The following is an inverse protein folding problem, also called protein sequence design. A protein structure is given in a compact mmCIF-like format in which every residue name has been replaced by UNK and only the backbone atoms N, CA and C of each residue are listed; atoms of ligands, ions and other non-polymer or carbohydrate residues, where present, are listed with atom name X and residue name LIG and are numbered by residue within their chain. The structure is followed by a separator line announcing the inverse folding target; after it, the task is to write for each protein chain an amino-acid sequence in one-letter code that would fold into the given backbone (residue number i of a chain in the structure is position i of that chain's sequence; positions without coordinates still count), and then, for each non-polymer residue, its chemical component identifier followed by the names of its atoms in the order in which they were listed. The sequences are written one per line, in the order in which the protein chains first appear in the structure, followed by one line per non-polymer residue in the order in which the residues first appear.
data_IF_567116733818
#
_entry.id   IF_567116733818
#
_cell.length_a   1.000
_cell.length_b   1.000
_cell.length_c   1.000
_cell.angle_alpha   90.00
_cell.angle_beta   90.00
_cell.angle_gamma   90.00
#
_symmetry.space_group_name_H-M   'P 1'
#
loop_
_entity.id
_entity.type
_entity.pdbx_description
1 polymer ?
#
# COMPACT_ATOMS: atom_id res chain seq x y z
N UNK A 1 -35.95 64.02 -22.72
CA UNK A 1 -36.39 62.81 -22.43
C UNK A 1 -36.82 61.87 -23.60
N UNK A 2 -35.53 61.59 -24.15
CA UNK A 2 -35.64 60.00 -25.23
C UNK A 2 -34.00 59.66 -25.61
N UNK A 3 -33.90 58.37 -25.29
CA UNK A 3 -32.53 57.79 -26.03
C UNK A 3 -31.13 57.46 -25.27
N UNK A 4 -31.58 57.20 -24.18
CA UNK A 4 -30.35 56.56 -23.66
C UNK A 4 -30.82 54.84 -23.12
N UNK A 5 -31.90 54.48 -24.14
CA UNK A 5 -32.24 53.11 -24.01
C UNK A 5 -31.46 51.46 -24.68
N UNK A 6 -29.85 51.84 -24.99
CA UNK A 6 -29.48 51.60 -26.16
C UNK A 6 -28.50 51.18 -25.42
N UNK A 7 -28.07 50.07 -23.71
CA UNK A 7 -26.76 49.57 -23.65
C UNK A 7 -27.35 48.41 -22.91
N UNK A 8 -28.91 48.77 -22.52
CA UNK A 8 -29.25 47.50 -21.10
C UNK A 8 -28.95 46.13 -21.82
N UNK A 9 -29.30 46.16 -23.61
CA UNK A 9 -29.31 44.56 -23.95
C UNK A 9 -28.18 43.72 -24.05
N UNK A 10 -27.25 44.03 -23.58
CA UNK A 10 -25.90 43.39 -23.77
C UNK A 10 -25.01 42.55 -22.68
N UNK A 11 -25.72 42.80 -21.49
CA UNK A 11 -25.58 41.91 -20.04
C UNK A 11 -26.31 41.06 -19.64
N UNK A 12 -26.81 40.02 -20.39
CA UNK A 12 -27.52 39.23 -20.15
C UNK A 12 -27.19 37.86 -20.71
N UNK A 13 -25.56 37.88 -20.94
CA UNK A 13 -25.09 36.30 -21.00
C UNK A 13 -24.14 36.36 -20.58
N UNK A 14 -23.91 36.34 -19.68
CA UNK A 14 -22.75 35.65 -18.71
C UNK A 14 -23.71 34.00 -17.57
N UNK A 15 -24.22 33.15 -18.02
CA UNK A 15 -24.37 31.83 -17.31
C UNK A 15 -23.86 31.14 -18.16
N UNK A 16 -22.89 29.90 -17.56
CA UNK A 16 -22.67 28.83 -17.80
C UNK A 16 -21.08 28.65 -17.33
N UNK A 17 -20.74 28.87 -15.94
CA UNK A 17 -19.55 28.74 -15.35
C UNK A 17 -19.68 26.42 -16.30
N UNK A 18 -18.79 26.97 -17.08
CA UNK A 18 -18.49 25.69 -17.67
C UNK A 18 -17.73 24.84 -17.01
N UNK A 19 -18.29 24.23 -15.81
CA UNK A 19 -17.67 22.61 -15.36
C UNK A 19 -17.22 21.68 -16.23
N UNK A 20 -15.95 21.82 -17.57
CA UNK A 20 -15.60 21.24 -18.59
C UNK A 20 -14.23 20.29 -18.01
N UNK A 21 -14.12 20.54 -16.49
CA UNK A 21 -13.29 19.89 -16.12
C UNK A 21 -13.58 17.92 -16.07
N UNK A 22 -14.33 17.56 -17.40
CA UNK A 22 -14.29 16.20 -17.22
C UNK A 22 -13.22 16.07 -18.07
N UNK A 23 -12.15 16.22 -17.87
CA UNK A 23 -11.18 15.03 -18.33
C UNK A 23 -11.36 13.77 -18.51
N UNK A 24 -12.22 13.36 -19.29
CA UNK A 24 -12.00 12.21 -20.28
C UNK A 24 -10.52 11.65 -20.21
N UNK A 25 -9.91 11.11 -19.27
CA UNK A 25 -8.77 10.66 -19.62
C UNK A 25 -9.27 9.65 -20.19
N UNK A 26 -9.15 9.04 -21.07
CA UNK A 26 -8.90 8.17 -22.10
C UNK A 26 -7.96 7.51 -21.64
N UNK A 27 -7.94 6.40 -20.96
CA UNK A 27 -6.71 5.55 -19.94
C UNK A 27 -6.62 4.33 -21.02
N UNK A 28 -5.51 4.72 -21.92
CA UNK A 28 -4.97 3.78 -22.62
C UNK A 28 -5.60 2.61 -21.83
N UNK A 29 -6.37 1.10 -22.57
CA UNK A 29 -6.22 0.23 -22.02
C UNK A 29 -4.95 -0.60 -22.02
N UNK A 30 -4.18 -0.66 -20.90
CA UNK A 30 -3.21 -1.33 -20.95
C UNK A 30 -4.16 -2.66 -19.65
N UNK A 31 -4.25 -3.99 -20.65
CA UNK A 31 -4.60 -4.74 -19.59
C UNK A 31 -3.63 -5.15 -18.42
N UNK A 32 -4.00 -4.71 -17.39
CA UNK A 32 -2.89 -4.63 -15.90
C UNK A 32 -4.09 -4.74 -15.08
N UNK A 33 -4.20 -5.59 -13.90
CA UNK A 33 -4.50 -5.81 -12.63
C UNK A 33 -5.73 -4.84 -12.50
N UNK A 34 -7.03 -5.06 -12.22
CA UNK A 34 -8.00 -4.14 -11.89
C UNK A 34 -7.79 -3.10 -10.45
N UNK A 35 -7.58 -2.02 -11.25
CA UNK A 35 -6.57 -0.35 -10.35
C UNK A 35 -7.71 -0.38 -8.95
N UNK A 36 -8.62 -0.37 -9.37
CA UNK A 36 -9.41 -0.30 -7.80
C UNK A 36 -9.54 -1.64 -6.66
N UNK A 37 -9.34 -2.64 -7.17
CA UNK A 37 -8.46 -3.74 -6.03
C UNK A 37 -7.52 -3.09 -5.14
N UNK A 38 -6.37 -2.57 -5.78
CA UNK A 38 -4.99 -2.12 -5.66
C UNK A 38 -5.74 -0.81 -4.32
N UNK A 39 -6.25 0.02 -5.35
CA UNK A 39 -6.39 1.53 -4.31
C UNK A 39 -7.11 0.86 -3.13
N UNK A 40 -8.01 -0.36 -3.30
CA UNK A 40 -8.69 -0.74 -1.72
C UNK A 40 -7.67 -1.28 -0.63
N UNK A 41 -6.89 -2.06 -1.25
CA UNK A 41 -6.12 -2.75 -0.05
C UNK A 41 -4.99 -1.28 0.05
N UNK A 42 -4.44 -0.83 -0.43
CA UNK A 42 -3.48 0.36 -0.21
C UNK A 42 -4.49 1.04 0.78
N UNK A 43 -5.48 1.25 1.04
CA UNK A 43 -6.41 1.97 1.78
C UNK A 43 -6.63 1.67 2.80
N UNK A 44 -6.48 -0.08 3.00
CA UNK A 44 -6.59 -0.71 4.25
C UNK A 44 -5.17 -1.21 4.82
N UNK A 45 -4.01 -1.02 3.87
CA UNK A 45 -3.06 -0.46 4.69
C UNK A 45 -2.77 0.62 5.59
N UNK A 46 -3.28 1.61 5.12
CA UNK A 46 -3.09 3.45 6.23
C UNK A 46 -3.91 3.08 7.28
N UNK A 47 -5.26 2.08 6.94
CA UNK A 47 -6.50 1.92 7.88
C UNK A 47 -5.97 0.84 9.57
N UNK A 48 -5.53 -0.11 8.85
CA UNK A 48 -4.66 -0.90 9.57
C UNK A 48 -3.37 -0.91 10.39
N UNK A 49 -2.55 0.25 10.25
CA UNK A 49 -1.69 0.62 10.15
C UNK A 49 -0.19 -0.68 10.17
N UNK A 50 -0.54 -1.36 9.05
CA UNK A 50 0.07 -2.58 9.00
C UNK A 50 2.01 -2.53 8.86
N UNK A 51 2.30 -1.73 9.26
CA UNK A 51 3.97 -1.13 9.39
C UNK A 51 4.68 -2.03 10.22
N UNK A 52 4.54 -2.68 11.10
CA UNK A 52 5.23 -3.48 12.35
C UNK A 52 5.42 -4.69 11.69
N UNK A 53 5.24 -5.18 10.30
CA UNK A 53 5.28 -6.20 9.56
C UNK A 53 6.79 -5.79 8.68
N UNK A 54 7.23 -4.61 8.09
CA UNK A 54 8.14 -3.88 7.57
C UNK A 54 9.68 -4.19 8.86
N UNK A 55 9.00 -3.57 9.75
CA UNK A 55 10.01 -4.04 11.11
C UNK A 55 10.05 -5.41 11.24
N UNK A 56 9.47 -6.14 11.18
CA UNK A 56 9.46 -7.59 11.63
C UNK A 56 10.23 -8.50 10.38
N UNK A 57 9.85 -8.03 8.87
CA UNK A 57 10.71 -8.50 7.76
C UNK A 57 12.28 -7.88 7.58
N UNK A 58 12.69 -6.67 8.20
CA UNK A 58 13.65 -5.89 8.42
C UNK A 58 14.64 -7.21 9.21
N UNK A 59 14.13 -6.58 10.53
CA UNK A 59 14.87 -7.88 11.73
C UNK A 59 15.15 -9.23 11.52
N UNK A 60 13.79 -10.16 10.81
CA UNK A 60 14.29 -11.20 10.78
C UNK A 60 15.32 -11.69 9.81
N UNK A 61 15.19 -11.00 8.42
CA UNK A 61 15.98 -11.09 7.44
C UNK A 61 17.68 -10.84 7.86
N UNK A 62 17.60 -10.24 8.95
CA UNK A 62 19.13 -9.60 9.39
C UNK A 62 19.58 -10.93 10.36
N UNK A 63 18.47 -11.43 10.78
CA UNK A 63 18.59 -12.16 12.09
C UNK A 63 19.52 -13.79 11.66
N UNK A 64 18.17 -14.19 10.24
CA UNK A 64 18.64 -15.36 9.55
C UNK A 64 20.23 -15.55 8.84
N UNK A 65 20.60 -14.18 8.65
CA UNK A 65 21.74 -14.28 7.80
C UNK A 65 22.97 -13.67 9.10
N UNK A 66 22.38 -13.80 9.91
CA UNK A 66 23.32 -12.98 11.10
C UNK A 66 23.83 -13.96 12.10
N UNK A 67 22.97 -15.28 12.54
CA UNK A 67 23.03 -16.33 13.36
C UNK A 67 24.38 -16.10 14.30
N UNK A 68 23.57 -14.90 14.67
CA UNK A 68 25.38 -14.09 15.62
C UNK A 68 24.49 -13.36 17.33
N UNK A 69 24.48 -14.37 18.74
CA UNK A 69 23.96 -14.41 19.87
C UNK A 69 23.59 -12.40 19.86
N UNK A 70 22.73 -12.52 20.05
CA UNK A 70 21.90 -10.95 20.36
C UNK A 70 20.21 -11.15 21.22
N UNK A 71 20.38 -11.46 22.18
CA UNK A 71 19.02 -11.46 22.98
C UNK A 71 18.27 -10.40 22.62
N UNK A 72 18.74 -9.38 22.97
CA UNK A 72 17.58 -8.15 22.02
C UNK A 72 17.31 -8.42 21.46
N UNK A 73 17.61 -8.84 20.23
CA UNK A 73 17.31 -8.95 18.77
C UNK A 73 15.95 -10.13 18.54
N UNK A 74 16.29 -11.21 19.39
CA UNK A 74 15.23 -11.96 19.85
C UNK A 74 13.50 -11.19 20.50
N UNK A 75 14.31 -10.64 21.46
CA UNK A 75 13.08 -9.70 22.23
C UNK A 75 12.25 -8.91 21.41
N UNK A 76 12.98 -7.92 20.45
CA UNK A 76 12.20 -7.25 19.62
C UNK A 76 11.93 -7.49 18.43
N UNK A 77 12.45 -8.79 17.62
CA UNK A 77 11.88 -9.46 16.56
C UNK A 77 10.61 -10.60 17.18
N UNK A 78 10.45 -10.91 18.24
CA UNK A 78 8.75 -11.51 19.15
C UNK A 78 8.27 -10.05 19.03
N UNK A 79 8.54 -9.16 19.58
CA UNK A 79 6.92 -7.77 19.68
C UNK A 79 6.53 -7.74 18.26
N UNK A 80 7.62 -7.30 17.27
CA UNK A 80 7.31 -6.68 15.82
C UNK A 80 6.72 -7.67 15.10
N UNK A 81 6.71 -9.31 15.53
CA UNK A 81 6.06 -10.55 14.96
C UNK A 81 4.52 -10.11 15.54
N UNK A 82 4.29 -10.21 16.96
CA UNK A 82 3.07 -10.53 17.21
C UNK A 82 2.04 -9.14 17.04
N UNK A 83 3.10 -8.03 16.83
CA UNK A 83 2.11 -7.15 16.38
C UNK A 83 1.39 -7.40 14.63
N UNK A 84 2.58 -7.50 14.03
CA UNK A 84 2.56 -7.52 12.63
C UNK A 84 1.14 -8.58 12.21
N UNK A 85 1.42 -10.05 13.23
CA UNK A 85 0.16 -10.54 12.97
C UNK A 85 -0.60 -10.57 13.43
N UNK A 86 -1.19 -9.69 14.19
CA UNK A 86 -2.49 -9.07 14.57
C UNK A 86 -3.05 -7.82 13.38
N UNK A 87 -2.04 -7.26 13.14
CA UNK A 87 -2.04 -6.23 12.17
C UNK A 87 -2.85 -6.90 10.85
N UNK A 88 -2.32 -8.10 10.45
CA UNK A 88 -2.09 -8.57 9.11
C UNK A 88 -3.55 -9.53 9.47
N UNK A 89 -4.16 -9.90 10.27
CA UNK A 89 -5.55 -10.85 10.48
C UNK A 89 -6.25 -9.64 10.42
N UNK A 90 -6.46 -8.24 10.58
CA UNK A 90 -7.50 -7.64 10.42
C UNK A 90 -7.23 -7.02 9.08
N UNK A 91 -6.10 -7.67 8.28
CA UNK A 91 -5.80 -6.74 6.88
C UNK A 91 -7.26 -8.39 6.13
N UNK A 92 -7.86 -8.19 4.87
CA UNK A 92 -8.63 -8.45 4.28
C UNK A 92 -8.15 -9.92 3.48
N UNK A 93 -8.01 -10.97 3.59
CA UNK A 93 -7.96 -12.12 2.58
C UNK A 93 -6.80 -11.64 1.40
N UNK A 94 -7.80 -10.92 0.29
CA UNK A 94 -7.29 -11.25 -0.79
C UNK A 94 -6.17 -9.75 -0.65
N UNK A 95 -6.28 -8.83 0.40
CA UNK A 95 -5.15 -8.10 0.02
C UNK A 95 -3.72 -8.71 0.99
N UNK A 96 -3.60 -9.13 1.43
CA UNK A 96 -2.61 -9.35 2.33
C UNK A 96 -1.37 -9.82 1.76
N UNK A 97 -1.39 -10.85 0.54
CA UNK A 97 -0.26 -10.48 -0.50
C UNK A 97 0.32 -9.71 -1.07
N UNK A 98 -0.57 -8.81 -1.37
CA UNK A 98 -0.52 -7.64 -2.48
C UNK A 98 0.50 -6.87 -1.17
N UNK A 99 -0.20 -6.45 -0.37
CA UNK A 99 0.05 -5.43 0.99
C UNK A 99 1.74 -6.17 1.54
N UNK A 100 1.87 -7.42 1.63
CA UNK A 100 3.05 -7.61 2.25
C UNK A 100 4.44 -7.79 1.00
N UNK A 101 3.95 -7.60 -0.49
CA UNK A 101 4.70 -7.35 -1.34
C UNK A 101 5.54 -5.98 -1.59
N UNK A 102 4.25 -5.57 -1.46
CA UNK A 102 4.30 -3.89 -1.62
C UNK A 102 5.41 -3.18 0.17
N UNK A 103 4.91 -4.05 1.14
CA UNK A 103 6.17 -3.70 2.83
C UNK A 103 7.40 -4.45 2.39
N UNK A 104 7.52 -5.36 1.74
CA UNK A 104 8.67 -5.94 1.61
C UNK A 104 9.49 -5.62 0.50
N UNK A 105 9.45 -4.92 -1.04
CA UNK A 105 9.62 -4.07 -1.59
C UNK A 105 10.47 -3.32 -1.08
N UNK A 106 9.39 -2.18 0.00
CA UNK A 106 9.70 -1.07 0.33
C UNK A 106 10.91 -1.43 1.57
N UNK A 107 11.08 -1.98 1.91
CA UNK A 107 11.83 -2.27 2.67
C UNK A 107 12.83 -2.82 2.38
N UNK A 108 12.83 -3.61 1.24
CA UNK A 108 14.21 -3.63 0.41
C UNK A 108 15.26 -2.63 0.18
N UNK A 109 14.42 -1.03 -0.21
CA UNK A 109 14.91 -0.63 -0.81
C UNK A 109 16.36 -0.01 0.25
N UNK A 110 15.89 -0.46 1.69
CA UNK A 110 17.10 -0.46 2.65
C UNK A 110 17.89 -1.75 3.02
N UNK A 111 17.90 -2.85 2.34
CA UNK A 111 18.11 -4.05 2.41
C UNK A 111 19.48 -4.23 1.41
N UNK A 112 20.26 -5.01 1.67
CA UNK A 112 21.41 -5.15 0.53
C UNK A 112 22.06 -6.59 0.12
N UNK A 113 21.76 -7.08 -1.01
CA UNK A 113 22.69 -8.57 -1.44
C UNK A 113 21.22 -9.44 -0.66
N UNK A 114 22.20 -10.68 0.11
CA UNK A 114 21.02 -11.72 0.87
C UNK A 114 19.87 -11.47 1.55
N UNK A 115 19.76 -10.56 2.41
CA UNK A 115 19.08 -9.61 2.79
C UNK A 115 17.76 -9.30 2.42
N UNK A 116 17.77 -8.62 0.86
CA UNK A 116 16.55 -8.67 0.06
C UNK A 116 16.17 -9.74 -0.22
N UNK A 117 16.73 -10.88 -0.25
CA UNK A 117 15.72 -12.30 -0.89
C UNK A 117 15.49 -12.85 0.21
N UNK A 118 16.15 -13.19 1.33
CA UNK A 118 15.43 -13.50 2.80
C UNK A 118 14.40 -12.72 3.16
N UNK A 119 13.93 -11.11 3.00
CA UNK A 119 12.95 -10.63 3.33
C UNK A 119 11.88 -11.38 2.24
N UNK A 120 12.21 -11.41 1.28
CA UNK A 120 10.97 -12.26 0.41
C UNK A 120 10.62 -13.05 0.65
N UNK A 121 11.41 -14.51 1.02
CA UNK A 121 11.15 -15.15 1.65
C UNK A 121 10.00 -15.54 2.62
N UNK A 122 10.43 -14.47 3.74
CA UNK A 122 9.67 -14.40 4.92
C UNK A 122 8.68 -13.40 4.46
N UNK A 123 8.39 -12.79 3.88
CA UNK A 123 6.84 -12.16 3.54
C UNK A 123 6.22 -13.17 2.91
N UNK A 124 6.79 -13.64 2.02
CA UNK A 124 6.00 -14.95 1.64
C UNK A 124 5.36 -15.91 2.45
N UNK A 125 6.73 -16.12 3.24
CA UNK A 125 5.94 -17.22 4.42
C UNK A 125 5.43 -16.54 5.42
N UNK A 126 5.26 -15.15 5.36
CA UNK A 126 4.55 -14.68 6.36
C UNK A 126 2.85 -15.01 7.23
N UNK A 127 2.15 -15.27 6.40
CA UNK A 127 0.87 -15.50 6.73
C UNK A 127 0.72 -16.88 7.27
N UNK A 128 1.65 -17.86 6.75
CA UNK A 128 1.31 -19.44 7.42
C UNK A 128 2.01 -18.93 8.77
N UNK A 129 2.90 -18.07 9.02
CA UNK A 129 3.49 -17.66 10.62
C UNK A 129 2.65 -17.41 11.39
N UNK A 130 1.70 -16.33 10.81
CA UNK A 130 0.90 -16.24 11.91
C UNK A 130 -0.46 -16.84 11.86
N UNK A 131 -0.60 -17.55 10.66
CA UNK A 131 -1.58 -18.58 10.73
C UNK A 131 -2.68 -18.31 10.11
N UNK A 132 -2.91 -17.13 9.00
CA UNK A 132 -3.56 -16.44 7.79
C UNK A 132 -3.94 -17.30 7.44
N UNK A 133 -4.84 -16.69 5.97
CA UNK A 133 -4.96 -17.46 4.53
C UNK A 133 -4.33 -16.21 3.86
N UNK A 134 -4.18 -16.41 2.46
CA UNK A 134 -3.63 -17.63 2.14
C UNK A 134 -2.21 -17.84 2.74
N UNK A 135 -2.29 -19.29 2.69
CA UNK A 135 -1.39 -19.69 3.83
C UNK A 135 0.53 -19.27 3.08
N UNK A 136 0.60 -18.83 2.17
CA UNK A 136 1.71 -18.37 1.71
C UNK A 136 1.10 -18.02 0.40
N UNK A 137 2.57 -16.56 0.09
CA UNK A 137 2.26 -15.70 -1.09
C UNK A 137 3.17 -15.68 -2.21
N UNK A 138 2.91 -15.34 -3.41
CA UNK A 138 3.63 -15.84 -4.57
C UNK A 138 3.91 -14.45 -5.25
N UNK A 139 5.09 -13.72 -5.01
CA UNK A 139 5.36 -13.13 -6.09
C UNK A 139 7.18 -13.29 -5.76
#
# INVERSE_FOLDING_TARGET
MARLTSIIALLALALVIADAHRTTITTVEVDEENPRGMERCRQMRAREEIGSCGEYLSQQSRYVLQMRGIDNQRRRGGQAFDECCRELMNVEEECRCELLQEIAMEEQRRARGQERMQMLQTARNLPSMCGTRPQQCYF
#
